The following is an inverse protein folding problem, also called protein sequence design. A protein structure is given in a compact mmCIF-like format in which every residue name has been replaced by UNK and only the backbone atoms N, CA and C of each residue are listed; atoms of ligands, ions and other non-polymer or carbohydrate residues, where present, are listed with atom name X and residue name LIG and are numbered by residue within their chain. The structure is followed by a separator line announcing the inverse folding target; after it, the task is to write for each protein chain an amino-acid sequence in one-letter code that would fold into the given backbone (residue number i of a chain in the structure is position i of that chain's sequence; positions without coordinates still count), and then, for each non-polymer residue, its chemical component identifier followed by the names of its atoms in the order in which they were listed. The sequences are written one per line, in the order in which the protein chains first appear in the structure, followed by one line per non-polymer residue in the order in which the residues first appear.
data_IF_411475291352
#
_entry.id   IF_411475291352
#
_cell.length_a   1.000
_cell.length_b   1.000
_cell.length_c   1.000
_cell.angle_alpha   90.00
_cell.angle_beta   90.00
_cell.angle_gamma   90.00
#
_symmetry.space_group_name_H-M   'P 1'
#
loop_
_entity.id
_entity.type
_entity.pdbx_description
1 polymer ?
#
# COMPACT_ATOMS: atom_id res chain seq x y z
N UNK A 1 -40.30 3.76 -30.24
CA UNK A 1 -39.21 2.82 -30.79
C UNK A 1 -40.29 1.82 -31.80
N UNK A 2 -39.91 1.57 -32.37
CA UNK A 2 -40.57 0.74 -33.41
C UNK A 2 -40.36 -0.68 -32.57
N UNK A 3 -41.08 -1.51 -32.02
CA UNK A 3 -41.01 -2.79 -31.91
C UNK A 3 -40.28 -3.66 -32.37
N UNK A 4 -40.77 -3.57 -33.99
CA UNK A 4 -39.52 -4.27 -34.95
C UNK A 4 -38.16 -3.97 -34.76
N UNK A 5 -37.80 -2.98 -34.81
CA UNK A 5 -36.36 -2.68 -34.51
C UNK A 5 -35.76 -2.45 -33.33
N UNK A 6 -36.79 -2.74 -32.43
CA UNK A 6 -36.06 -3.87 -31.04
C UNK A 6 -35.79 -4.84 -30.64
N UNK A 7 -37.26 -5.58 -31.33
CA UNK A 7 -36.75 -7.26 -31.49
C UNK A 7 -35.68 -7.51 -32.37
N UNK A 8 -35.34 -6.64 -33.14
CA UNK A 8 -34.25 -7.01 -34.24
C UNK A 8 -32.76 -6.47 -33.70
N UNK A 9 -32.97 -5.95 -32.75
CA UNK A 9 -32.00 -5.21 -31.94
C UNK A 9 -31.57 -6.79 -30.92
N UNK A 10 -32.42 -7.09 -30.30
CA UNK A 10 -31.96 -8.12 -29.39
C UNK A 10 -31.90 -9.29 -30.16
N UNK A 11 -32.46 -9.77 -31.05
CA UNK A 11 -32.44 -10.96 -32.16
C UNK A 11 -30.99 -10.83 -32.20
N UNK A 12 -30.26 -9.92 -32.87
CA UNK A 12 -28.34 -9.80 -33.29
C UNK A 12 -28.20 -9.55 -32.00
N UNK A 13 -28.26 -8.62 -30.64
CA UNK A 13 -27.53 -8.58 -29.50
C UNK A 13 -26.16 -9.82 -29.23
N UNK A 14 -25.08 -9.54 -29.94
CA UNK A 14 -23.84 -10.62 -29.39
C UNK A 14 -23.51 -10.45 -27.66
N UNK A 15 -24.14 -11.71 -26.83
CA UNK A 15 -23.90 -11.62 -25.35
C UNK A 15 -22.54 -11.60 -24.88
N UNK A 16 -22.38 -11.54 -23.82
CA UNK A 16 -21.45 -11.58 -23.36
C UNK A 16 -21.15 -12.85 -22.50
N UNK A 17 -22.32 -13.42 -22.30
CA UNK A 17 -22.48 -14.71 -21.83
C UNK A 17 -23.10 -15.95 -22.99
N UNK A 18 -22.59 -16.83 -23.52
CA UNK A 18 -23.02 -17.76 -24.40
C UNK A 18 -24.29 -17.93 -24.28
N UNK A 19 -24.58 -17.78 -23.04
CA UNK A 19 -26.10 -18.76 -22.46
C UNK A 19 -27.55 -17.57 -22.36
N UNK A 20 -26.70 -16.54 -22.66
CA UNK A 20 -27.76 -15.25 -22.77
C UNK A 20 -28.25 -15.14 -24.20
N UNK A 21 -28.16 -15.64 -25.68
CA UNK A 21 -28.83 -15.14 -26.65
C UNK A 21 -30.16 -15.11 -26.51
N UNK A 22 -31.07 -14.72 -27.89
CA UNK A 22 -32.21 -14.82 -28.27
C UNK A 22 -32.77 -16.10 -27.52
N UNK A 23 -32.06 -16.72 -28.55
CA UNK A 23 -33.05 -18.45 -28.55
C UNK A 23 -32.70 -19.50 -27.20
N UNK A 24 -31.78 -18.86 -26.49
CA UNK A 24 -31.57 -19.33 -25.24
C UNK A 24 -32.48 -18.98 -23.87
N UNK A 25 -32.59 -17.33 -24.17
CA UNK A 25 -33.91 -17.29 -23.03
C UNK A 25 -35.15 -17.09 -24.01
N UNK A 26 -35.38 -17.22 -25.16
CA UNK A 26 -36.71 -17.79 -25.19
C UNK A 26 -37.52 -19.31 -25.06
N UNK A 27 -36.05 -20.00 -25.22
CA UNK A 27 -36.26 -21.33 -24.60
C UNK A 27 -36.97 -21.63 -22.96
N UNK A 28 -36.57 -20.32 -22.45
CA UNK A 28 -36.87 -20.45 -21.07
C UNK A 28 -38.14 -19.06 -20.47
N UNK A 29 -38.94 -19.20 -21.65
CA UNK A 29 -40.00 -18.27 -21.50
C UNK A 29 -39.73 -16.76 -21.44
N UNK A 30 -38.75 -16.10 -21.80
CA UNK A 30 -38.46 -15.18 -22.14
C UNK A 30 -39.29 -13.81 -22.39
N UNK A 31 -40.30 -13.27 -21.76
CA UNK A 31 -40.60 -11.91 -22.35
C UNK A 31 -40.09 -10.68 -22.68
N UNK A 32 -39.96 -9.77 -23.74
CA UNK A 32 -39.93 -8.44 -24.31
C UNK A 32 -40.63 -7.33 -23.55
N UNK A 33 -39.88 -6.56 -22.76
CA UNK A 33 -40.42 -5.92 -22.58
C UNK A 33 -39.79 -4.22 -23.05
N UNK A 34 -40.42 -3.07 -23.71
CA UNK A 34 -39.98 -2.02 -24.12
C UNK A 34 -40.44 -1.12 -23.05
N UNK A 35 -39.44 -0.16 -22.55
CA UNK A 35 -39.57 1.11 -21.85
C UNK A 35 -39.03 2.65 -22.84
N UNK A 36 -39.20 3.63 -22.15
CA UNK A 36 -38.78 4.93 -22.54
C UNK A 36 -37.00 4.71 -22.62
N UNK A 37 -36.72 4.04 -21.57
CA UNK A 37 -35.15 4.28 -21.08
C UNK A 37 -34.60 3.20 -21.33
N UNK A 38 -35.20 1.58 -21.45
CA UNK A 38 -34.80 0.29 -21.18
C UNK A 38 -35.41 -0.61 -22.27
N UNK A 39 -34.71 -1.45 -22.66
CA UNK A 39 -35.21 -3.06 -23.23
C UNK A 39 -34.45 -3.94 -22.23
N UNK A 40 -35.40 -4.92 -21.82
CA UNK A 40 -35.48 -6.03 -21.08
C UNK A 40 -36.38 -7.05 -22.24
N UNK A 41 -35.12 -8.41 -21.99
CA UNK A 41 -35.63 -9.60 -22.56
C UNK A 41 -35.26 -10.84 -21.47
N UNK A 42 -36.00 -11.27 -20.56
CA UNK A 42 -36.17 -12.35 -19.97
C UNK A 42 -36.98 -12.74 -19.47
N UNK A 43 -36.99 -13.39 -18.43
CA UNK A 43 -37.97 -14.30 -17.97
C UNK A 43 -39.04 -13.34 -16.33
N UNK A 44 -39.95 -13.91 -16.34
CA UNK A 44 -40.42 -13.23 -15.25
C UNK A 44 -41.52 -14.02 -14.68
N UNK A 45 -41.91 -13.37 -13.21
CA UNK A 45 -42.01 -14.27 -12.15
C UNK A 45 -43.12 -13.21 -11.43
N UNK A 46 -44.27 -13.60 -11.06
CA UNK A 46 -45.40 -12.65 -10.60
C UNK A 46 -45.51 -11.26 -10.93
N UNK A 47 -44.96 -10.94 -11.98
CA UNK A 47 -44.39 -9.83 -13.08
C UNK A 47 -43.64 -9.03 -12.97
N UNK A 48 -42.64 -9.84 -11.73
CA UNK A 48 -41.31 -9.30 -11.61
C UNK A 48 -40.57 -10.01 -12.58
N UNK A 49 -39.23 -9.27 -13.05
CA UNK A 49 -38.35 -9.67 -13.98
C UNK A 49 -37.41 -10.96 -12.31
N UNK A 50 -37.29 -11.96 -13.18
CA UNK A 50 -37.03 -13.44 -12.76
C UNK A 50 -35.89 -14.34 -13.04
N UNK A 51 -34.98 -15.10 -13.16
CA UNK A 51 -34.44 -15.94 -13.51
C UNK A 51 -33.20 -15.04 -14.56
N UNK A 52 -33.30 -15.82 -15.58
CA UNK A 52 -31.81 -15.21 -16.89
C UNK A 52 -32.98 -13.70 -17.23
N UNK A 53 -32.03 -12.71 -17.69
CA UNK A 53 -32.47 -12.07 -18.31
C UNK A 53 -31.16 -10.82 -19.06
N UNK A 54 -31.36 -10.16 -20.11
CA UNK A 54 -30.89 -9.21 -20.56
C UNK A 54 -31.55 -7.82 -20.35
N UNK A 55 -30.74 -6.73 -20.30
CA UNK A 55 -31.24 -5.24 -19.70
C UNK A 55 -30.25 -4.85 -20.73
N UNK A 56 -30.86 -3.83 -21.51
CA UNK A 56 -30.18 -2.48 -22.21
C UNK A 56 -30.84 -1.28 -21.74
N UNK A 57 -29.80 -0.14 -21.32
CA UNK A 57 -30.82 0.93 -21.51
C UNK A 57 -30.27 1.88 -22.52
N UNK A 58 -30.82 3.01 -22.14
CA UNK A 58 -30.66 3.99 -23.62
C UNK A 58 -28.98 4.93 -23.60
N UNK A 59 -28.78 4.73 -22.02
CA UNK A 59 -27.82 5.20 -21.79
C UNK A 59 -26.01 4.74 -21.62
N UNK A 60 -26.49 3.54 -22.77
CA UNK A 60 -25.24 2.45 -22.68
C UNK A 60 -25.27 1.27 -21.76
N UNK A 61 -25.79 1.30 -20.56
CA UNK A 61 -25.55 0.41 -19.73
C UNK A 61 -26.77 -0.72 -20.16
N UNK A 62 -25.70 -2.19 -20.06
CA UNK A 62 -25.78 -3.09 -20.21
C UNK A 62 -25.71 -3.80 -18.88
N UNK A 63 -26.93 -5.20 -18.85
CA UNK A 63 -26.91 -5.94 -17.97
C UNK A 63 -27.16 -7.34 -18.65
N UNK A 64 -26.67 -8.25 -18.15
CA UNK A 64 -26.45 -10.06 -18.68
C UNK A 64 -26.37 -10.31 -17.28
N UNK A 65 -27.39 -11.62 -16.62
CA UNK A 65 -27.66 -12.01 -15.65
C UNK A 65 -29.13 -12.42 -14.93
N UNK A 66 -28.76 -12.70 -13.62
CA UNK A 66 -29.89 -13.35 -12.79
C UNK A 66 -30.67 -12.62 -12.29
N UNK A 67 -31.93 -12.60 -12.45
CA UNK A 67 -33.13 -11.33 -11.47
C UNK A 67 -33.83 -12.07 -10.69
N UNK A 68 -34.33 -11.46 -9.40
CA UNK A 68 -34.95 -11.63 -8.45
C UNK A 68 -36.18 -10.94 -8.10
N UNK A 69 -37.18 -10.83 -7.83
CA UNK A 69 -38.01 -10.04 -7.74
C UNK A 69 -37.74 -8.61 -7.89
N UNK A 70 -37.61 -8.42 -9.30
CA UNK A 70 -36.74 -6.60 -10.39
C UNK A 70 -35.29 -6.39 -9.65
N UNK A 71 -34.29 -7.55 -8.72
CA UNK A 71 -33.29 -7.16 -8.76
C UNK A 71 -32.19 -7.63 -9.39
N UNK A 72 -31.15 -7.16 -9.36
CA UNK A 72 -30.24 -8.13 -10.17
C UNK A 72 -29.82 -9.38 -8.80
N UNK A 73 -29.19 -10.39 -9.29
CA UNK A 73 -29.31 -11.41 -8.18
C UNK A 73 -28.10 -12.08 -8.84
N UNK A 74 -27.83 -13.03 -8.12
CA UNK A 74 -26.95 -14.25 -8.52
C UNK A 74 -25.51 -13.76 -9.43
N UNK A 75 -25.38 -14.52 -10.47
CA UNK A 75 -23.82 -14.20 -11.47
C UNK A 75 -24.11 -13.43 -12.80
N UNK A 76 -24.06 -12.33 -12.55
CA UNK A 76 -24.09 -11.47 -13.80
C UNK A 76 -22.99 -11.06 -14.34
N UNK A 77 -23.37 -10.05 -15.63
CA UNK A 77 -21.81 -8.89 -16.26
C UNK A 77 -22.96 -7.83 -16.11
N UNK A 78 -22.52 -6.65 -16.03
CA UNK A 78 -22.61 -5.37 -16.15
C UNK A 78 -21.72 -4.34 -16.62
N UNK A 79 -21.84 -3.96 -17.85
CA UNK A 79 -21.23 -3.17 -18.25
C UNK A 79 -22.13 -1.42 -17.82
N UNK A 80 -21.50 -0.35 -17.34
CA UNK A 80 -21.42 0.47 -16.79
C UNK A 80 -22.11 1.93 -17.76
N UNK A 81 -22.37 2.66 -17.83
CA UNK A 81 -22.39 3.88 -18.89
C UNK A 81 -21.39 5.05 -18.92
N UNK A 82 -20.09 5.04 -17.91
CA UNK A 82 -19.12 5.11 -18.15
C UNK A 82 -18.36 4.40 -18.56
N UNK A 83 -18.41 3.37 -19.07
CA UNK A 83 -17.56 2.32 -19.28
C UNK A 83 -16.97 0.97 -18.83
N UNK A 84 -16.82 1.21 -17.55
CA UNK A 84 -16.48 0.28 -16.50
C UNK A 84 -17.49 -0.79 -16.41
N UNK A 85 -16.77 -1.65 -16.33
CA UNK A 85 -17.78 -3.43 -16.30
C UNK A 85 -17.05 -3.79 -15.32
N UNK A 86 -18.43 -4.89 -14.79
CA UNK A 86 -18.34 -5.47 -13.70
C UNK A 86 -19.31 -6.99 -13.75
N UNK A 87 -17.92 -8.00 -13.86
CA UNK A 87 -18.55 -9.31 -13.86
C UNK A 87 -18.52 -10.04 -12.53
N UNK A 88 -19.18 -10.70 -12.22
CA UNK A 88 -19.16 -11.35 -10.62
C UNK A 88 -21.12 -11.49 -9.69
N UNK A 89 -20.93 -11.90 -8.48
CA UNK A 89 -22.08 -12.11 -7.66
C UNK A 89 -23.16 -10.95 -7.15
N UNK A 90 -23.86 -10.48 -7.59
CA UNK A 90 -25.01 -9.70 -7.01
C UNK A 90 -26.28 -10.30 -5.91
N UNK A 91 -26.28 -9.13 -4.92
CA UNK A 91 -26.58 -9.56 -4.14
C UNK A 91 -28.25 -8.25 -3.87
N UNK A 92 -29.41 -8.66 -4.29
CA UNK A 92 -30.53 -7.17 -4.00
C UNK A 92 -29.69 -5.60 -4.87
N UNK A 93 -29.59 -6.58 -5.67
CA UNK A 93 -29.14 -5.50 -6.94
C UNK A 93 -27.30 -4.49 -7.12
N UNK A 94 -26.59 -5.38 -6.24
CA UNK A 94 -25.36 -5.38 -5.57
C UNK A 94 -24.24 -5.33 -5.65
N UNK A 95 -23.00 -5.18 -6.41
CA UNK A 95 -22.12 -6.67 -6.40
C UNK A 95 -21.88 -6.99 -5.12
N UNK A 96 -21.75 -8.61 -5.02
CA UNK A 96 -21.56 -8.73 -3.49
C UNK A 96 -20.61 -10.24 -3.89
N UNK A 97 -19.71 -10.79 -3.07
CA UNK A 97 -19.40 -12.25 -3.17
C UNK A 97 -18.00 -11.71 -4.21
N UNK A 98 -17.69 -12.74 -4.69
CA UNK A 98 -16.96 -12.94 -5.79
C UNK A 98 -17.23 -12.23 -7.08
N UNK A 99 -15.93 -11.31 -7.26
CA UNK A 99 -16.22 -10.39 -8.61
C UNK A 99 -15.06 -9.86 -9.31
N UNK A 100 -15.20 -9.34 -10.62
CA UNK A 100 -14.06 -8.79 -11.42
C UNK A 100 -14.58 -7.43 -11.81
N UNK A 101 -14.03 -5.93 -11.53
CA UNK A 101 -14.18 -4.70 -11.62
C UNK A 101 -13.55 -4.14 -12.97
N UNK A 102 -13.37 -3.96 -13.97
CA UNK A 102 -12.32 -3.73 -14.82
C UNK A 102 -12.97 -1.97 -15.17
N UNK A 103 -11.99 -0.70 -14.97
CA UNK A 103 -12.18 0.71 -15.13
C UNK A 103 -12.09 0.86 -16.60
N UNK A 104 -12.51 1.79 -16.97
CA UNK A 104 -12.36 2.39 -18.38
C UNK A 104 -10.78 2.68 -18.92
N UNK A 105 -10.18 3.33 -18.26
CA UNK A 105 -9.02 3.61 -17.94
C UNK A 105 -7.92 1.96 -17.93
N UNK A 106 -8.43 0.63 -17.89
CA UNK A 106 -8.20 -0.79 -17.72
C UNK A 106 -7.44 -1.03 -16.35
N UNK A 107 -7.60 -0.20 -15.64
CA UNK A 107 -7.30 -0.71 -13.77
C UNK A 107 -8.67 -2.01 -13.95
N UNK A 108 -7.70 -3.01 -13.21
CA UNK A 108 -8.65 -3.71 -12.78
C UNK A 108 -8.92 -3.96 -11.09
N UNK A 109 -9.85 -4.51 -10.63
CA UNK A 109 -10.15 -4.94 -9.12
C UNK A 109 -10.44 -6.49 -9.37
N UNK A 110 -10.23 -7.38 -8.81
CA UNK A 110 -10.72 -9.41 -8.84
C UNK A 110 -10.44 -9.45 -7.38
N UNK A 111 -11.78 -9.94 -6.84
CA UNK A 111 -11.90 -10.35 -5.03
C UNK A 111 -13.30 -10.35 -4.52
N UNK A 112 -12.81 -9.58 -3.45
CA UNK A 112 -14.40 -9.95 -2.50
C UNK A 112 -15.35 -8.54 -3.06
N UNK A 113 -16.51 -8.49 -2.34
CA UNK A 113 -17.62 -7.44 -2.48
C UNK A 113 -18.49 -7.63 -1.73
N UNK A 114 -18.70 -6.75 -0.73
CA UNK A 114 -19.93 -6.54 0.01
C UNK A 114 -20.97 -5.41 0.39
N UNK A 115 -21.99 -5.41 -0.72
CA UNK A 115 -23.26 -4.54 -1.24
C UNK A 115 -22.52 -3.32 -2.32
N UNK A 116 -21.66 -3.56 -2.73
CA UNK A 116 -21.21 -2.61 -3.60
C UNK A 116 -20.11 -2.41 -3.71
N UNK A 117 -19.25 -2.37 -2.43
CA UNK A 117 -18.24 -2.29 -2.07
C UNK A 117 -16.99 -3.34 -1.74
N UNK A 118 -15.76 -3.10 -2.51
CA UNK A 118 -14.79 -3.87 -2.19
C UNK A 118 -14.37 -4.21 -0.59
N UNK A 119 -14.23 -5.32 -0.51
CA UNK A 119 -14.33 -6.00 0.96
C UNK A 119 -14.15 -7.16 1.27
N UNK A 120 -12.86 -7.74 2.47
CA UNK A 120 -12.43 -8.84 2.30
C UNK A 120 -10.93 -8.70 1.09
N UNK A 121 -10.65 -10.48 0.92
CA UNK A 121 -9.80 -10.19 0.19
C UNK A 121 -9.75 -9.84 -1.55
N UNK A 122 -8.98 -9.60 -1.69
CA UNK A 122 -8.84 -8.66 -3.02
C UNK A 122 -7.47 -8.08 -3.73
N UNK A 123 -7.50 -8.59 -5.50
CA UNK A 123 -6.07 -7.79 -5.80
C UNK A 123 -6.78 -6.34 -7.24
N UNK A 124 -6.04 -5.53 -6.85
CA UNK A 124 -6.10 -4.52 -7.73
C UNK A 124 -4.85 -4.29 -8.63
N UNK A 125 -5.11 -3.93 -9.72
CA UNK A 125 -3.99 -4.23 -10.80
C UNK A 125 -4.33 -2.88 -11.86
N UNK A 126 -2.95 -1.86 -11.39
CA UNK A 126 -2.83 -0.37 -11.87
C UNK A 126 -2.44 -0.20 -13.43
N UNK A 127 -2.43 0.42 -13.65
CA UNK A 127 -2.21 1.08 -14.86
C UNK A 127 -0.77 0.73 -15.75
N UNK A 128 0.56 0.67 -14.65
CA UNK A 128 1.44 1.02 -15.27
C UNK A 128 2.40 -0.48 -14.41
N UNK A 129 2.00 -1.40 -14.29
CA UNK A 129 2.18 -2.94 -13.30
C UNK A 129 2.19 -2.83 -12.35
N UNK A 130 1.19 -1.76 -11.69
CA UNK A 130 1.53 -1.57 -10.17
C UNK A 130 0.29 -2.43 -9.82
N UNK A 131 0.38 -3.42 -8.49
CA UNK A 131 -0.69 -4.79 -8.24
C UNK A 131 -0.90 -4.18 -6.54
N UNK A 132 -1.81 -4.31 -6.09
CA UNK A 132 -1.99 -4.47 -4.35
C UNK A 132 -2.90 -6.01 -4.05
N UNK A 133 -2.10 -6.84 -3.50
CA UNK A 133 -3.05 -7.80 -3.34
C UNK A 133 -3.36 -8.32 -1.54
N UNK A 134 -4.18 -7.66 -1.29
CA UNK A 134 -4.57 -8.30 0.16
C UNK A 134 -5.75 -8.04 0.66
N UNK A 135 -6.28 -7.27 2.30
CA UNK A 135 -7.33 -7.09 2.61
C UNK A 135 -7.81 -6.04 2.52
N UNK A 136 -9.32 -6.24 2.10
CA UNK A 136 -10.13 -4.73 1.50
C UNK A 136 -11.39 -4.40 3.01
N UNK A 137 -11.38 -2.95 3.15
CA UNK A 137 -12.73 -3.00 3.61
C UNK A 137 -12.74 -1.30 3.37
N UNK A 138 -14.18 -1.39 3.09
CA UNK A 138 -15.06 -0.47 2.14
C UNK A 138 -14.33 0.28 1.13
N UNK A 139 -13.99 -0.29 0.06
CA UNK A 139 -13.01 0.39 -1.35
C UNK A 139 -11.67 0.39 -0.81
N UNK A 140 -11.16 0.80 0.75
CA UNK A 140 -9.48 1.08 0.67
C UNK A 140 -8.82 -0.20 0.97
N UNK A 141 -7.45 -0.51 0.51
CA UNK A 141 -6.18 -1.41 1.08
C UNK A 141 -6.06 -0.94 2.51
N UNK A 142 -6.73 -2.21 3.65
CA UNK A 142 -6.26 -2.40 4.68
C UNK A 142 -5.79 -3.65 5.52
N UNK A 143 -5.72 -3.88 6.37
CA UNK A 143 -4.70 -5.13 6.99
C UNK A 143 -3.88 -5.48 6.42
N UNK A 144 -3.30 -6.91 6.19
CA UNK A 144 -2.39 -7.32 5.72
C UNK A 144 -2.62 -7.57 4.04
N UNK A 145 -1.18 -7.29 3.77
CA UNK A 145 -1.06 -7.08 1.79
C UNK A 145 0.27 -7.49 1.85
N UNK A 146 0.32 -7.21 -0.07
CA UNK A 146 1.41 -7.12 -0.72
C UNK A 146 1.07 -6.01 -1.86
N UNK A 147 1.85 -4.90 -1.98
CA UNK A 147 1.86 -3.67 -2.88
C UNK A 147 3.52 -3.77 -3.27
N UNK A 148 3.10 -4.49 -4.80
CA UNK A 148 4.36 -4.03 -6.18
C UNK A 148 3.92 -2.98 -6.78
N UNK A 149 4.90 -1.59 -6.93
CA UNK A 149 5.20 -0.21 -7.58
C UNK A 149 5.70 -0.73 -8.87
N UNK A 150 5.02 0.64 -9.45
CA UNK A 150 5.51 0.58 -10.89
C UNK A 150 7.00 0.41 -11.00
N UNK A 151 7.58 1.11 -10.11
CA UNK A 151 9.41 1.30 -10.40
C UNK A 151 9.60 0.08 -9.58
N UNK A 152 9.35 -1.12 -9.58
CA UNK A 152 9.23 -2.54 -8.65
C UNK A 152 10.19 -2.25 -7.44
N UNK A 153 9.89 -1.69 -6.62
CA UNK A 153 9.82 -1.39 -5.42
C UNK A 153 8.53 -2.68 -4.40
N UNK A 154 8.75 -3.14 -3.61
CA UNK A 154 7.74 -3.52 -2.88
C UNK A 154 7.58 -3.78 -1.97
N UNK A 155 6.12 -4.12 -0.84
CA UNK A 155 6.08 -3.71 0.04
C UNK A 155 4.80 -5.04 0.38
N UNK A 156 5.45 -5.98 1.70
CA UNK A 156 4.39 -6.71 2.75
C UNK A 156 4.59 -6.42 3.61
N UNK A 157 2.84 -6.52 4.03
CA UNK A 157 3.31 -5.94 6.00
C UNK A 157 1.22 -5.15 5.64
N UNK A 158 1.64 -4.71 6.95
CA UNK A 158 0.11 -4.16 7.47
C UNK A 158 -0.32 -2.56 7.09
N UNK A 159 -1.47 -2.34 6.33
CA UNK A 159 -2.03 -1.25 5.70
C UNK A 159 -3.17 -0.73 6.20
N UNK A 160 -3.56 0.48 6.60
CA UNK A 160 -4.23 1.47 6.84
C UNK A 160 -4.34 2.59 5.89
N UNK A 161 -6.08 2.39 5.40
CA UNK A 161 -6.33 3.09 4.39
C UNK A 161 -4.93 3.72 3.42
N UNK A 162 -4.75 2.80 2.72
CA UNK A 162 -3.54 2.74 1.49
C UNK A 162 -2.69 2.77 1.91
N UNK A 163 -2.07 3.56 3.32
CA UNK A 163 -0.98 4.14 3.93
C UNK A 163 -0.45 2.41 4.67
N UNK A 164 1.04 2.74 4.38
CA UNK A 164 1.60 1.66 5.61
C UNK A 164 1.56 2.08 6.95
N UNK A 165 1.41 1.21 7.55
CA UNK A 165 0.86 0.92 8.82
C UNK A 165 1.37 -0.56 9.95
N UNK A 166 1.90 -0.08 11.04
CA UNK A 166 2.47 -1.38 11.90
C UNK A 166 3.60 -1.95 11.35
N UNK A 167 3.97 -3.05 11.74
CA UNK A 167 4.91 -4.12 10.90
C UNK A 167 5.26 -4.19 9.48
N UNK A 168 6.07 -4.28 8.60
CA UNK A 168 6.10 -4.59 7.67
C UNK A 168 7.66 -4.66 6.76
N UNK A 169 7.75 -4.91 5.78
CA UNK A 169 9.40 -5.35 4.87
C UNK A 169 9.02 -4.94 3.92
N UNK A 170 9.84 -3.73 3.75
CA UNK A 170 9.93 -3.36 2.26
C UNK A 170 11.47 -3.68 1.33
N UNK A 171 10.99 -4.12 0.19
CA UNK A 171 12.38 -4.12 -1.06
C UNK A 171 12.15 -3.40 -2.11
N UNK A 172 13.32 -2.66 -2.31
CA UNK A 172 13.66 -1.37 -2.89
C UNK A 172 14.40 -1.98 -4.35
N UNK A 173 13.62 -1.82 -5.40
CA UNK A 173 14.14 -1.83 -6.88
C UNK A 173 15.36 -1.73 -7.19
N UNK A 174 16.73 -0.98 -6.19
CA UNK A 174 18.00 -0.39 -6.08
C UNK A 174 18.77 -1.48 -5.36
N UNK A 175 17.65 -2.81 -4.74
CA UNK A 175 18.19 -3.92 -3.55
C UNK A 175 18.62 -3.40 -2.39
N UNK A 176 18.35 -2.21 -1.93
CA UNK A 176 18.08 -2.31 -0.27
C UNK A 176 16.85 -2.92 0.53
N UNK A 177 16.59 -2.79 1.56
CA UNK A 177 15.92 -3.15 2.51
C UNK A 177 15.53 -3.23 3.56
N UNK A 178 14.29 -2.31 4.31
CA UNK A 178 13.83 -2.16 5.67
C UNK A 178 12.92 -2.91 6.16
N UNK A 179 12.88 -3.91 7.37
CA UNK A 179 12.22 -4.46 7.90
C UNK A 179 11.54 -3.71 9.12
N UNK A 180 10.76 -3.21 9.72
CA UNK A 180 10.23 -2.74 11.03
C UNK A 180 8.77 -2.27 11.15
N UNK A 181 8.81 -1.41 12.31
CA UNK A 181 7.68 -0.71 12.18
C UNK A 181 7.12 0.49 11.31
N UNK A 182 6.11 0.77 10.73
CA UNK A 182 5.37 2.00 9.87
C UNK A 182 4.36 2.90 11.03
N UNK A 183 4.56 4.55 10.60
CA UNK A 183 3.38 4.56 10.89
C UNK A 183 2.94 5.86 9.56
N UNK A 184 1.80 6.26 9.28
CA UNK A 184 1.41 6.83 7.58
C UNK A 184 2.20 6.84 6.56
N UNK A 185 2.39 5.37 6.39
CA UNK A 185 3.62 5.04 5.05
C UNK A 185 4.79 4.91 5.36
N UNK A 186 5.38 6.26 6.94
CA UNK A 186 6.84 6.01 6.78
C UNK A 186 7.22 5.32 8.12
N UNK A 187 8.69 5.08 7.96
CA UNK A 187 9.41 4.00 9.02
C UNK A 187 9.04 5.11 10.52
N UNK A 188 9.03 3.99 11.49
CA UNK A 188 8.49 4.87 12.82
C UNK A 188 8.60 3.89 13.16
N UNK A 189 9.20 3.92 14.80
CA UNK A 189 9.03 2.48 16.14
C UNK A 189 10.86 2.07 15.27
N UNK A 190 10.73 0.89 15.71
CA UNK A 190 12.25 0.12 16.02
C UNK A 190 12.03 -0.60 14.34
N UNK A 191 13.16 -0.70 13.69
CA UNK A 191 13.59 -1.31 12.53
C UNK A 191 14.65 -1.34 11.94
N UNK A 192 15.19 -2.14 10.82
CA UNK A 192 16.31 -2.61 10.22
C UNK A 192 16.08 -2.15 8.51
N UNK A 193 17.42 -1.51 8.12
CA UNK A 193 17.80 -1.21 7.21
C UNK A 193 18.77 -1.92 6.82
N UNK A 194 18.70 -2.46 5.58
CA UNK A 194 19.91 -3.44 4.69
C UNK A 194 20.31 -2.49 3.66
N UNK A 195 21.24 -1.57 2.80
CA UNK A 195 21.59 -1.53 2.06
C UNK A 195 22.28 -2.40 1.12
N UNK A 196 22.12 -2.11 -0.16
CA UNK A 196 22.68 -2.94 -0.91
C UNK A 196 24.10 -3.36 -1.31
N UNK A 197 24.74 -1.73 -0.50
CA UNK A 197 26.23 -2.15 -0.20
C UNK A 197 26.74 -2.91 0.80
N UNK A 198 26.14 -3.83 1.63
CA UNK A 198 26.48 -4.23 2.68
C UNK A 198 26.20 -3.62 3.99
N UNK A 199 25.74 -2.39 4.28
CA UNK A 199 25.88 -1.42 4.80
C UNK A 199 24.04 -2.22 5.67
N UNK A 200 24.57 -2.11 7.37
CA UNK A 200 23.72 -2.17 8.12
C UNK A 200 23.05 -1.38 9.54
N UNK A 201 21.65 -1.12 9.42
CA UNK A 201 21.23 -0.05 10.78
C UNK A 201 20.17 -1.00 11.38
N UNK A 202 20.15 -1.10 12.64
CA UNK A 202 18.98 -1.14 13.60
C UNK A 202 18.86 -0.22 14.71
N UNK A 203 17.93 -0.06 14.55
CA UNK A 203 17.34 1.43 15.73
C UNK A 203 16.38 1.69 15.60
N UNK A 204 16.32 2.77 16.16
CA UNK A 204 14.59 3.57 16.08
C UNK A 204 14.54 4.56 14.78
N UNK A 205 13.29 5.04 14.86
CA UNK A 205 12.95 5.46 13.14
C UNK A 205 11.81 6.59 13.86
N UNK A 206 11.58 7.82 13.15
CA UNK A 206 10.45 8.78 13.70
C UNK A 206 10.45 9.44 11.86
N UNK A 207 9.26 9.48 11.46
CA UNK A 207 9.47 9.97 10.20
C UNK A 207 9.97 9.62 9.20
N UNK A 208 9.85 8.07 8.93
CA UNK A 208 11.05 8.27 8.22
C UNK A 208 12.90 8.37 8.32
N UNK A 209 12.73 9.18 9.83
CA UNK A 209 14.54 9.34 9.81
C UNK A 209 14.64 8.74 11.20
N UNK A 210 16.34 7.91 11.15
CA UNK A 210 17.42 7.42 12.20
C UNK A 210 16.92 8.32 13.22
N UNK A 211 16.76 8.11 14.65
CA UNK A 211 16.29 8.81 15.83
C UNK A 211 16.70 7.84 16.73
N UNK A 212 16.88 8.27 18.45
CA UNK A 212 17.23 7.66 19.35
C UNK A 212 18.32 6.45 19.01
N UNK A 213 18.11 5.57 19.86
CA UNK A 213 19.71 4.36 19.79
C UNK A 213 19.53 3.97 18.22
N UNK A 214 20.51 3.28 18.57
CA UNK A 214 20.67 2.66 16.75
C UNK A 214 21.86 2.20 16.82
N UNK A 215 22.62 1.46 15.77
CA UNK A 215 23.63 0.55 15.76
C UNK A 215 23.39 0.55 13.90
N UNK A 216 24.94 1.28 13.74
CA UNK A 216 24.98 1.15 12.39
C UNK A 216 26.63 0.08 12.17
N UNK A 217 26.44 -0.36 11.30
CA UNK A 217 27.69 -1.71 10.33
C UNK A 217 27.62 -1.24 9.04
N UNK A 218 29.37 -1.21 8.99
CA UNK A 218 29.35 -0.93 7.16
C UNK A 218 29.50 -2.10 6.71
N UNK A 219 29.40 -3.31 7.35
CA UNK A 219 29.20 -4.38 6.61
C UNK A 219 28.92 -5.58 7.63
N UNK A 220 27.97 -6.32 7.57
CA UNK A 220 28.49 -7.68 8.23
C UNK A 220 29.31 -8.78 8.85
N UNK A 221 29.84 -8.86 7.70
CA UNK A 221 30.56 -10.26 7.84
C UNK A 221 32.03 -10.36 8.19
N UNK A 222 32.72 -9.10 8.28
CA UNK A 222 33.87 -8.40 8.42
C UNK A 222 34.04 -7.07 9.22
N UNK A 223 35.58 -6.96 10.50
CA UNK A 223 35.95 -5.69 10.78
C UNK A 223 35.75 -4.67 9.84
N UNK A 224 34.26 -4.05 10.30
CA UNK A 224 33.59 -3.25 9.56
C UNK A 224 33.99 -1.80 10.45
N UNK A 225 34.00 -0.46 9.83
CA UNK A 225 33.12 0.70 10.21
C UNK A 225 31.82 0.35 11.25
N UNK A 226 31.93 0.84 12.45
CA UNK A 226 30.56 0.49 13.36
C UNK A 226 30.58 1.75 14.02
N UNK A 227 29.04 2.19 14.20
CA UNK A 227 28.54 3.13 15.36
C UNK A 227 27.22 2.45 16.34
N UNK A 228 27.70 2.25 17.52
CA UNK A 228 26.82 2.37 18.54
C UNK A 228 26.56 3.84 19.39
N UNK A 229 24.93 4.49 19.31
CA UNK A 229 25.05 5.49 19.87
C UNK A 229 23.54 6.07 19.12
N UNK A 230 23.08 7.66 20.00
CA UNK A 230 21.54 8.07 19.78
C UNK A 230 22.56 8.72 18.34
N UNK A 231 21.03 8.99 17.90
CA UNK A 231 20.65 10.04 16.62
C UNK A 231 19.33 10.73 16.50
N UNK A 232 19.92 11.97 16.08
CA UNK A 232 18.62 12.74 15.92
C UNK A 232 18.45 13.47 14.51
N UNK A 233 16.67 13.03 13.22
CA UNK A 233 17.03 13.45 12.33
C UNK A 233 18.19 12.41 11.26
N UNK A 234 18.30 11.65 11.25
CA UNK A 234 19.22 10.47 10.94
C UNK A 234 20.72 10.96 11.00
N UNK A 235 20.98 11.88 12.15
CA UNK A 235 22.30 12.52 12.35
C UNK A 235 23.04 11.91 13.53
N UNK A 236 24.03 11.85 13.83
CA UNK A 236 24.55 11.04 15.27
C UNK A 236 24.86 11.87 16.45
N UNK A 237 23.83 11.96 17.19
CA UNK A 237 24.20 12.94 18.24
C UNK A 237 23.67 12.57 19.94
N UNK A 238 23.94 13.05 20.80
CA UNK A 238 24.51 12.44 21.81
C UNK A 238 25.63 11.76 22.30
N UNK A 239 25.46 10.54 23.16
CA UNK A 239 26.44 9.57 23.01
C UNK A 239 27.07 8.52 22.26
N UNK A 240 28.15 8.39 22.27
CA UNK A 240 28.22 7.15 20.87
C UNK A 240 29.38 6.28 21.29
N UNK A 241 29.52 5.23 20.82
CA UNK A 241 31.10 4.60 20.50
C UNK A 241 30.79 4.29 18.65
N UNK A 242 31.97 4.96 18.32
CA UNK A 242 32.69 4.62 16.94
C UNK A 242 33.95 3.47 16.75
N UNK A 243 33.66 2.87 16.49
CA UNK A 243 34.96 1.68 16.02
C UNK A 243 35.45 1.65 14.27
N UNK A 244 36.35 1.86 14.19
CA UNK A 244 36.78 2.02 12.96
C UNK A 244 37.41 0.79 12.51
N UNK A 245 37.38 0.06 11.17
CA UNK A 245 38.03 -1.33 10.80
C UNK A 245 39.25 -1.44 11.01
N UNK A 246 40.06 -0.77 11.70
CA UNK A 246 41.32 -0.65 11.43
C UNK A 246 41.63 -0.84 13.22
N UNK A 247 40.50 -0.65 13.73
CA UNK A 247 40.29 -1.30 15.78
C UNK A 247 40.23 -0.03 16.44
N UNK A 248 40.73 0.89 16.09
CA UNK A 248 40.61 1.91 16.87
C UNK A 248 39.20 2.83 16.87
N UNK A 249 38.79 3.47 18.32
CA UNK A 249 37.60 3.71 18.63
C UNK A 249 37.53 4.92 19.34
N UNK A 250 36.62 5.56 19.14
CA UNK A 250 35.76 6.65 19.52
C UNK A 250 34.69 6.61 20.68
N UNK A 251 34.38 6.76 21.57
CA UNK A 251 33.70 6.88 23.45
C UNK A 251 33.57 8.49 23.22
N UNK A 252 32.37 8.79 23.16
CA UNK A 252 31.82 10.42 23.51
C UNK A 252 30.66 11.07 23.02
N UNK A 253 30.62 12.18 22.94
CA UNK A 253 29.56 12.68 22.50
C UNK A 253 29.52 13.22 21.03
N UNK A 254 28.34 13.17 20.65
CA UNK A 254 28.36 13.63 19.00
C UNK A 254 27.34 14.71 18.56
N UNK A 255 27.58 15.20 17.65
CA UNK A 255 26.58 16.53 17.82
C UNK A 255 26.32 16.42 15.90
N UNK A 256 25.68 16.03 15.27
CA UNK A 256 25.44 16.61 13.80
C UNK A 256 26.17 15.65 12.99
N UNK A 257 26.64 14.19 13.31
CA UNK A 257 28.28 13.66 13.24
C UNK A 257 29.11 13.62 13.16
N UNK A 258 29.46 14.73 14.04
CA UNK A 258 30.79 14.96 14.32
C UNK A 258 31.14 14.72 15.98
N UNK A 259 31.98 14.35 16.33
CA UNK A 259 32.63 14.27 17.85
C UNK A 259 32.85 15.57 17.94
N UNK A 260 32.48 15.83 19.21
CA UNK A 260 31.67 17.16 19.89
C UNK A 260 31.97 16.53 21.59
N UNK A 261 31.90 17.61 22.38
CA UNK A 261 32.10 17.60 23.85
C UNK A 261 33.34 16.99 24.51
N UNK A 262 33.04 16.05 25.71
CA UNK A 262 34.03 15.35 26.31
C UNK A 262 33.86 13.86 25.33
N UNK A 263 34.94 13.25 25.24
CA UNK A 263 35.24 12.17 24.59
C UNK A 263 36.85 11.72 24.32
N UNK A 264 36.61 10.24 24.29
CA UNK A 264 38.18 9.69 24.30
C UNK A 264 38.48 8.70 23.12
N UNK A 265 39.50 8.62 22.33
CA UNK A 265 40.07 8.18 21.50
C UNK A 265 41.25 7.12 22.02
N UNK A 266 40.64 5.73 21.62
CA UNK A 266 41.25 4.58 22.14
C UNK A 266 42.09 3.80 20.54
N UNK A 267 43.55 3.87 20.45
CA UNK A 267 44.14 3.62 19.40
C UNK A 267 44.33 2.32 19.86
N UNK A 268 44.54 1.33 18.21
CA UNK A 268 45.01 -0.09 18.60
C UNK A 268 46.63 -0.65 18.82
N UNK A 269 47.56 0.86 19.30
CA UNK A 269 48.61 0.92 19.98
C UNK A 269 48.44 0.77 21.34
N UNK A 270 47.35 0.78 21.88
CA UNK A 270 46.96 1.48 23.37
C UNK A 270 47.31 2.66 23.94
N UNK A 271 47.48 3.67 22.54
CA UNK A 271 47.34 4.88 23.19
C UNK A 271 45.77 5.64 23.37
N UNK A 272 45.52 6.28 23.98
CA UNK A 272 44.60 6.66 24.74
C UNK A 272 44.47 8.18 24.65
N UNK A 273 43.70 9.34 23.64
CA UNK A 273 43.16 10.85 23.61
C UNK A 273 41.97 11.03 24.87
N UNK A 274 42.06 11.62 25.82
CA UNK A 274 40.90 12.59 26.35
C UNK A 274 40.59 13.83 26.25
N UNK A 275 39.78 14.51 26.06
CA UNK A 275 39.33 15.73 26.04
C UNK A 275 37.89 16.10 25.39
N UNK A 276 38.18 17.38 25.20
CA UNK A 276 37.01 18.13 24.80
C UNK A 276 37.21 18.25 22.96
N UNK A 277 36.11 18.03 22.28
CA UNK A 277 36.30 17.72 20.81
C UNK A 277 34.85 19.03 20.21
N UNK A 278 35.50 19.68 19.30
CA UNK A 278 34.44 20.54 18.57
C UNK A 278 34.79 20.59 17.37
N UNK A 279 33.64 19.90 16.83
CA UNK A 279 33.85 19.72 15.04
C UNK A 279 34.61 18.40 14.52
N UNK A 280 34.92 17.45 15.23
CA UNK A 280 35.66 16.54 14.99
C UNK A 280 37.14 16.99 15.56
N UNK A 281 37.06 17.74 15.95
CA UNK A 281 38.99 17.42 16.52
C UNK A 281 39.10 18.11 18.11
N UNK A 282 39.79 17.11 18.25
CA UNK A 282 40.26 17.73 20.03
C UNK A 282 41.24 19.20 19.94
N UNK A 283 39.74 19.97 20.69
CA UNK A 283 40.10 21.29 21.31
C UNK A 283 41.45 21.19 22.31
N UNK A 284 41.15 20.41 23.30
CA UNK A 284 41.62 20.32 25.17
C UNK A 284 42.27 19.52 25.06
N UNK A 285 43.54 18.91 24.79
CA UNK A 285 44.07 17.51 25.30
C UNK A 285 43.91 17.43 26.87
N UNK A 286 43.33 16.34 27.69
CA UNK A 286 43.73 15.96 28.98
C UNK A 286 44.96 14.64 29.30
N UNK A 287 45.86 15.27 29.47
CA UNK A 287 47.44 14.55 29.51
C UNK A 287 46.79 13.96 31.44
N UNK A 288 46.73 12.90 31.46
CA UNK A 288 47.15 12.58 32.93
C UNK A 288 48.27 12.44 33.60
N UNK A 289 48.30 13.66 33.81
CA UNK A 289 49.77 14.25 35.05
C UNK A 289 48.85 15.20 36.22
N UNK A 290 48.25 14.64 36.64
CA UNK A 290 48.51 15.17 38.44
C UNK A 290 46.87 14.87 39.18
N UNK A 291 47.61 13.75 39.77
CA UNK A 291 46.73 13.12 41.27
C UNK A 291 45.48 14.01 41.60
N UNK A 292 44.44 15.03 41.23
CA UNK A 292 43.14 14.40 41.65
C UNK A 292 42.10 13.95 40.83
N UNK A 293 41.82 12.58 42.64
CA UNK A 293 40.30 11.93 41.93
C UNK A 293 38.97 13.07 42.20
N UNK A 294 38.66 13.37 40.92
CA UNK A 294 37.24 13.60 41.11
C UNK A 294 36.42 12.34 40.22
N UNK A 295 35.96 11.66 41.11
CA UNK A 295 35.01 10.69 40.77
C UNK A 295 33.78 11.01 39.97
N UNK A 296 33.71 11.31 38.75
CA UNK A 296 32.30 11.54 38.25
C UNK A 296 32.33 10.08 36.91
N UNK A 297 32.46 8.90 37.57
CA UNK A 297 31.70 7.85 37.42
C UNK A 297 29.88 8.00 36.84
N UNK A 298 30.43 8.45 35.27
CA UNK A 298 29.27 7.90 34.40
C UNK A 298 28.73 6.64 34.15
N UNK A 299 29.42 5.41 35.16
CA UNK A 299 28.88 4.07 34.65
C UNK A 299 27.35 3.59 34.63
N UNK A 300 26.38 4.46 34.96
CA UNK A 300 25.16 4.37 35.03
C UNK A 300 24.39 4.43 33.49
N UNK A 301 25.03 4.66 32.64
CA UNK A 301 24.61 4.11 31.24
C UNK A 301 24.23 3.72 30.47
N UNK A 302 25.28 2.33 30.39
CA UNK A 302 24.89 0.97 29.87
C UNK A 302 24.75 -0.04 31.07
N UNK A 303 23.64 -0.58 31.11
CA UNK A 303 22.95 -2.03 31.66
C UNK A 303 21.96 -2.32 30.30
N UNK A 304 22.42 -2.69 29.01
CA UNK A 304 20.70 -3.02 28.20
C UNK A 304 21.48 -4.67 27.68
N UNK A 305 21.53 -5.38 28.34
CA UNK A 305 21.34 -7.07 27.90
C UNK A 305 22.16 -7.58 26.25
N UNK A 306 22.91 -8.07 27.11
CA UNK A 306 23.20 -8.91 26.29
C UNK A 306 22.80 -10.27 26.09
N UNK A 307 21.41 -10.31 25.23
CA UNK A 307 20.16 -11.23 25.07
C UNK A 307 19.65 -10.91 23.57
N UNK A 308 20.32 -10.77 22.45
CA UNK A 308 20.03 -11.21 21.31
C UNK A 308 20.13 -12.96 20.91
N UNK A 309 18.98 -13.40 21.80
CA UNK A 309 18.46 -14.56 20.94
C UNK A 309 17.67 -14.92 21.82
N UNK A 310 16.58 -14.14 22.95
CA UNK A 310 15.28 -15.10 23.53
C UNK A 310 14.31 -13.81 23.80
N UNK A 311 14.37 -13.00 23.45
CA UNK A 311 13.35 -12.07 23.36
C UNK A 311 12.60 -11.93 22.29
N UNK A 312 12.30 -12.98 21.67
CA UNK A 312 11.63 -13.51 20.56
C UNK A 312 9.64 -14.31 20.87
N UNK A 313 9.80 -14.00 22.06
CA UNK A 313 8.60 -15.58 23.18
C UNK A 313 7.91 -14.39 24.10
N UNK A 314 7.71 -13.57 24.23
CA UNK A 314 6.91 -12.69 25.20
C UNK A 314 5.65 -11.72 25.02
N UNK A 315 5.69 -11.46 23.48
CA UNK A 315 4.59 -10.35 23.40
C UNK A 315 3.84 -10.93 22.49
N UNK A 316 3.27 -12.75 22.63
CA UNK A 316 2.15 -13.64 22.10
C UNK A 316 1.46 -13.61 22.74
N UNK A 317 1.24 -13.08 24.41
CA UNK A 317 0.36 -13.39 25.30
C UNK A 317 0.68 -12.02 26.61
N UNK A 318 -0.27 -10.94 25.61
CA UNK A 318 -1.65 -9.97 27.01
C UNK A 318 -2.16 -8.74 25.99
N UNK A 319 -3.20 -9.84 25.86
CA UNK A 319 -4.04 -8.77 25.49
C UNK A 319 -5.64 -9.44 25.88
N UNK A 320 -5.77 -9.20 27.18
CA UNK A 320 -7.10 -9.79 28.04
C UNK A 320 -7.29 -8.17 28.75
N UNK A 321 -8.01 -7.28 28.00
CA UNK A 321 -8.89 -6.69 29.39
C UNK A 321 -8.64 -5.87 29.99
N UNK A 322 -8.83 -4.64 30.12
CA UNK A 322 -9.97 -3.59 31.19
C UNK A 322 -10.17 -2.39 30.15
N UNK A 323 -11.14 -2.47 29.90
CA UNK A 323 -12.06 -0.67 29.94
C UNK A 323 -12.23 -0.27 31.49
N UNK A 324 -11.65 1.26 31.93
CA UNK A 324 -12.72 2.09 32.44
C UNK A 324 -12.16 3.20 32.92
N UNK A 325 -13.16 4.61 33.02
CA UNK A 325 -13.06 5.58 33.47
C UNK A 325 -11.97 6.46 32.83
N UNK A 326 -11.67 7.92 32.59
CA UNK A 326 -13.01 8.83 32.73
C UNK A 326 -13.02 9.93 31.75
N UNK A 327 -13.63 10.73 31.68
CA UNK A 327 -13.94 11.99 30.11
C UNK A 327 -13.20 12.67 31.10
N UNK A 328 -12.62 13.88 30.01
CA UNK A 328 -12.47 15.02 30.08
C UNK A 328 -12.33 15.82 28.94
N UNK A 329 -13.49 16.23 28.65
CA UNK A 329 -13.84 17.15 27.49
C UNK A 329 -12.95 18.53 27.61
N UNK A 330 -11.97 18.52 26.80
CA UNK A 330 -11.30 19.65 25.83
C UNK A 330 -10.82 19.72 24.26
N UNK A 331 -11.88 20.40 24.05
CA UNK A 331 -12.23 21.36 22.19
C UNK A 331 -10.27 21.47 22.05
N UNK A 332 -9.55 20.02 21.62
CA UNK A 332 -8.20 20.66 20.57
C UNK A 332 -8.70 21.50 19.69
N UNK A 333 -8.62 22.10 18.63
CA UNK A 333 -9.04 22.68 17.85
C UNK A 333 -7.93 21.95 16.81
N UNK A 334 -8.69 21.07 15.41
CA UNK A 334 -7.85 20.87 14.27
C UNK A 334 -7.48 21.86 13.96
N UNK A 335 -6.34 21.51 13.57
CA UNK A 335 -4.96 22.44 12.65
C UNK A 335 -5.34 22.00 11.47
N UNK A 336 -5.56 22.63 10.51
CA UNK A 336 -6.28 22.11 9.14
C UNK A 336 -4.69 21.86 8.11
N UNK A 337 -4.52 20.52 7.78
CA UNK A 337 -3.48 20.36 6.61
C UNK A 337 -4.70 20.38 5.62
N UNK A 338 -4.82 20.78 4.67
CA UNK A 338 -5.12 21.26 3.18
C UNK A 338 -5.74 20.00 2.82
N UNK A 339 -7.22 19.64 3.18
CA UNK A 339 -7.67 18.04 2.55
C UNK A 339 -8.38 19.05 0.67
N UNK A 340 -7.45 19.51 -0.20
CA UNK A 340 -7.21 19.30 -1.37
C UNK A 340 -6.24 18.52 -2.26
N UNK A 341 -5.44 17.26 -1.35
CA UNK A 341 -5.20 16.43 -2.23
C UNK A 341 -5.47 14.89 -2.14
N UNK A 342 -6.92 14.92 -1.36
CA UNK A 342 -7.53 13.42 -1.26
C UNK A 342 -8.46 13.22 -2.31
N UNK A 343 -8.29 13.95 -3.29
CA UNK A 343 -9.04 13.64 -4.86
C UNK A 343 -8.52 12.69 -5.20
N UNK A 344 -8.04 11.55 -4.82
CA UNK A 344 -8.23 10.52 -5.73
C UNK A 344 -9.72 9.92 -5.60
N UNK A 345 -10.21 10.34 -6.45
CA UNK A 345 -12.18 10.20 -6.92
C UNK A 345 -11.88 8.60 -6.49
N UNK A 346 -13.35 8.63 -5.64
CA UNK A 346 -13.52 7.21 -4.77
C UNK A 346 -13.78 6.68 -6.19
N UNK A 347 -12.99 5.64 -6.18
CA UNK A 347 -12.83 4.47 -7.55
C UNK A 347 -13.91 3.34 -7.11
N UNK A 348 -15.14 3.31 -6.34
CA UNK A 348 -16.36 2.68 -5.69
C UNK A 348 -17.41 2.32 -7.11
N UNK A 349 -17.88 1.79 -6.83
CA UNK A 349 -19.13 0.88 -7.87
C UNK A 349 -20.23 2.55 -7.96
N UNK A 350 -20.24 2.88 -6.47
CA UNK A 350 -20.90 3.79 -6.20
C UNK A 350 -20.99 4.62 -7.16
N UNK A 351 -19.98 5.31 -7.42
CA UNK A 351 -19.43 6.05 -8.45
C UNK A 351 -19.48 5.91 -9.71
N UNK A 352 -18.93 4.91 -10.27
CA UNK A 352 -19.40 4.81 -11.51
C UNK A 352 -20.80 4.80 -11.61
N UNK A 353 -21.95 4.73 -11.10
CA UNK A 353 -23.19 4.31 -11.18
C UNK A 353 -23.65 6.18 -11.29
N UNK A 354 -22.90 6.81 -10.61
CA UNK A 354 -23.30 8.80 -10.53
C UNK A 354 -22.62 9.41 -11.78
N UNK A 355 -21.60 8.65 -12.25
CA UNK A 355 -20.57 9.59 -13.18
C UNK A 355 -21.91 10.05 -14.44
N UNK A 356 -23.04 10.34 -14.64
CA UNK A 356 -23.77 11.14 -15.76
C UNK A 356 -24.56 12.14 -14.86
N UNK A 357 -24.60 12.33 -14.00
CA UNK A 357 -25.29 13.62 -13.36
C UNK A 357 -24.61 15.10 -13.49
N UNK A 358 -23.31 15.23 -14.96
CA UNK A 358 -23.01 16.80 -14.92
C UNK A 358 -23.49 17.03 -16.70
N UNK A 359 -24.11 16.01 -17.16
CA UNK A 359 -24.26 16.66 -18.36
C UNK A 359 -26.58 16.75 -18.21
N UNK A 360 -26.59 18.88 -18.33
CA UNK A 360 -28.01 19.06 -17.63
C UNK A 360 -28.13 19.37 -16.51
N UNK A 361 -27.77 20.25 -15.77
CA UNK A 361 -28.46 21.01 -14.67
C UNK A 361 -28.15 22.49 -14.93
N UNK A 362 -29.34 23.16 -15.94
CA UNK A 362 -29.82 24.36 -15.82
C UNK A 362 -31.55 24.36 -15.80
N UNK A 363 -31.75 24.77 -14.21
CA UNK A 363 -33.21 25.00 -14.43
C UNK A 363 -33.91 23.75 -13.54
N UNK A 364 -34.75 23.70 -12.63
CA UNK A 364 -35.50 24.71 -11.62
C UNK A 364 -35.40 24.40 -9.79
N UNK A 365 -35.45 25.26 -9.08
CA UNK A 365 -36.46 25.17 -8.06
C UNK A 365 -37.26 24.86 -7.77
N UNK A 366 -37.67 23.63 -6.84
CA UNK A 366 -38.94 23.94 -6.33
C UNK A 366 -38.93 22.82 -5.05
N UNK A 367 -39.44 23.32 -3.86
CA UNK A 367 -39.70 22.51 -2.46
C UNK A 367 -40.46 21.90 -2.15
N UNK A 368 -40.86 20.49 -1.88
CA UNK A 368 -41.43 20.51 -0.41
C UNK A 368 -41.64 19.04 0.17
N UNK A 369 -40.44 19.48 1.03
CA UNK A 369 -41.21 18.26 2.41
C UNK A 369 -41.93 17.02 2.71
N UNK A 370 -41.74 15.86 3.16
CA UNK A 370 -40.78 15.52 4.36
C UNK A 370 -41.08 14.19 4.60
N UNK A 371 -41.08 13.48 5.99
CA UNK A 371 -40.33 12.32 5.80
C UNK A 371 -40.77 10.78 6.02
N UNK A 372 -39.73 9.64 5.92
CA UNK A 372 -40.29 8.46 6.70
C UNK A 372 -38.48 8.08 7.10
N UNK A 373 -39.26 7.50 8.38
CA UNK A 373 -38.19 6.53 9.32
C UNK A 373 -37.16 5.82 8.80
N UNK A 374 -35.96 6.07 9.11
CA UNK A 374 -34.99 4.22 8.92
C UNK A 374 -34.68 4.04 10.26
N UNK A 375 -35.17 2.94 10.61
CA UNK A 375 -34.87 2.20 11.70
C UNK A 375 -33.52 1.54 11.46
N UNK A 376 -32.28 1.86 12.27
CA UNK A 376 -31.43 1.40 12.06
C UNK A 376 -30.79 0.19 12.77
N UNK A 377 -30.13 -1.20 12.15
CA UNK A 377 -30.27 -2.29 13.10
C UNK A 377 -29.02 -2.52 12.63
N UNK A 378 -28.13 -2.01 14.34
CA UNK A 378 -27.14 -2.36 14.71
C UNK A 378 -26.65 -3.68 14.79
N UNK A 379 -26.26 -4.65 13.48
CA UNK A 379 -25.43 -5.70 14.71
C UNK A 379 -23.96 -5.46 14.33
N UNK A 380 -23.46 -5.55 15.40
CA UNK A 380 -22.03 -5.94 15.92
C UNK A 380 -21.76 -7.09 15.59
N UNK A 381 -21.16 -7.85 14.44
CA UNK A 381 -20.39 -8.79 14.62
C UNK A 381 -18.49 -9.33 14.91
N UNK A 382 -18.59 -10.00 15.60
CA UNK A 382 -17.01 -10.18 15.47
C UNK A 382 -16.40 -11.31 14.93
N UNK A 383 -15.64 -10.77 14.16
CA UNK A 383 -14.97 -12.11 12.74
C UNK A 383 -14.06 -12.67 13.85
N UNK A 384 -13.81 -13.85 14.00
CA UNK A 384 -12.89 -14.86 14.55
C UNK A 384 -12.03 -15.20 13.15
N UNK A 385 -11.02 -15.00 13.47
CA UNK A 385 -9.84 -15.24 12.43
C UNK A 385 -9.09 -16.40 13.03
N UNK A 386 -9.50 -17.68 11.78
CA UNK A 386 -8.61 -18.87 11.79
C UNK A 386 -7.43 -18.58 11.31
N UNK A 387 -6.29 -19.39 11.92
CA UNK A 387 -4.97 -19.81 11.11
C UNK A 387 -5.04 -21.20 10.84
N UNK A 388 -4.66 -20.95 9.50
CA UNK A 388 -4.66 -22.01 8.64
C UNK A 388 -2.73 -22.44 8.63
N UNK A 389 -2.13 -23.51 8.96
CA UNK A 389 -1.06 -23.98 8.79
C UNK A 389 -0.99 -24.66 7.98
N UNK A 390 -0.02 -24.63 7.03
CA UNK A 390 0.10 -25.55 5.47
C UNK A 390 1.27 -26.25 5.95
N UNK A 391 1.49 -27.52 5.46
CA UNK A 391 2.75 -28.28 6.08
C UNK A 391 3.08 -28.29 4.56
N UNK A 392 4.72 -27.93 4.92
CA UNK A 392 6.04 -28.34 3.36
C UNK A 392 6.37 -30.18 3.40
N UNK A 393 5.48 -30.21 2.37
CA UNK A 393 7.30 -31.60 1.50
C UNK A 393 6.60 -31.41 0.62
N UNK A 394 7.87 -31.25 -0.72
CA UNK A 394 7.59 -31.91 -1.97
C UNK A 394 8.95 -31.65 -2.48
N UNK A 395 9.56 -32.70 -2.83
CA UNK A 395 11.11 -33.06 -3.10
C UNK A 395 11.40 -32.97 -4.23
N UNK A 396 12.71 -32.73 -4.53
CA UNK A 396 13.90 -31.97 -5.46
C UNK A 396 14.17 -33.51 -6.82
N UNK A 397 13.55 -33.69 -7.60
CA UNK A 397 14.23 -34.83 -8.69
C UNK A 397 14.47 -33.82 -10.43
N UNK A 398 16.13 -34.28 -10.47
CA UNK A 398 16.39 -33.81 -11.39
C UNK A 398 16.43 -34.45 -12.64
N UNK A 399 16.48 -33.90 -13.72
CA UNK A 399 17.08 -34.93 -15.18
C UNK A 399 18.11 -33.78 -16.30
N UNK A 400 18.63 -34.04 -16.77
CA UNK A 400 19.52 -33.58 -17.39
C UNK A 400 19.60 -34.27 -19.04
N UNK A 401 19.62 -33.65 -20.33
CA UNK A 401 20.16 -33.79 -21.41
C UNK A 401 20.38 -32.27 -22.10
N UNK A 402 21.22 -31.67 -22.72
CA UNK A 402 22.32 -32.02 -23.61
C UNK A 402 22.21 -32.30 -25.24
N UNK A 403 22.18 -31.55 -25.62
CA UNK A 403 22.86 -30.56 -26.85
C UNK A 403 22.43 -29.69 -28.06
N UNK A 404 22.83 -28.48 -28.56
CA UNK A 404 22.67 -28.27 -29.54
C UNK A 404 23.62 -28.44 -31.14
N UNK A 405 22.79 -27.89 -31.92
CA UNK A 405 22.99 -26.11 -32.26
C UNK A 405 22.28 -25.67 -33.00
N UNK A 406 21.64 -24.77 -33.27
CA UNK A 406 22.18 -23.69 -35.03
C UNK A 406 21.65 -22.33 -34.40
N UNK A 407 22.55 -21.01 -35.07
CA UNK A 407 21.95 -19.76 -35.06
C UNK A 407 22.62 -19.92 -36.72
N UNK A 408 22.08 -18.67 -37.14
CA UNK A 408 22.94 -17.37 -37.49
C UNK A 408 21.80 -15.98 -37.55
N UNK A 409 23.07 -15.09 -37.03
CA UNK A 409 22.34 -13.32 -36.88
C UNK A 409 21.69 -12.93 -38.81
N UNK A 410 21.10 -11.89 -38.45
CA UNK A 410 21.21 -11.08 -39.31
C UNK A 410 20.64 -9.21 -38.54
N UNK A 411 21.80 -8.47 -38.63
CA UNK A 411 21.76 -7.04 -38.26
C UNK A 411 21.42 -6.56 -39.47
N UNK A 412 20.71 -5.22 -39.37
CA UNK A 412 20.54 -3.90 -40.48
C UNK A 412 20.47 -2.87 -39.93
N UNK A 413 21.08 -1.93 -39.62
CA UNK A 413 20.59 0.00 -39.18
C UNK A 413 20.00 0.57 -40.77
N UNK A 414 19.72 1.75 -40.42
CA UNK A 414 19.37 3.06 -40.89
C UNK A 414 18.03 3.75 -41.02
N UNK A 415 18.73 5.24 -39.82
CA UNK A 415 18.34 6.59 -40.96
C UNK A 415 16.66 7.06 -40.34
N UNK A 416 16.94 8.38 -39.37
CA UNK A 416 15.87 9.53 -39.63
C UNK A 416 15.18 9.90 -40.64
N UNK A 417 14.07 10.38 -40.24
CA UNK A 417 13.66 11.77 -40.87
C UNK A 417 12.48 12.28 -39.71
N UNK A 418 12.73 13.62 -40.36
CA UNK A 418 12.08 15.17 -39.96
C UNK A 418 10.55 14.69 -40.14
N UNK A 419 10.11 15.25 -38.77
CA UNK A 419 8.95 16.82 -38.77
C UNK A 419 7.67 16.39 -39.46
N UNK A 420 6.83 17.07 -38.99
CA UNK A 420 5.83 17.91 -38.20
C UNK A 420 4.52 17.51 -37.97
N UNK A 421 3.93 17.93 -36.85
CA UNK A 421 3.13 19.60 -36.63
C UNK A 421 2.52 19.38 -35.15
N UNK A 422 2.53 20.40 -34.60
CA UNK A 422 1.44 20.99 -33.26
C UNK A 422 1.26 20.09 -32.06
N UNK A 423 1.79 20.14 -31.29
CA UNK A 423 1.39 19.89 -29.62
C UNK A 423 1.11 21.26 -28.76
N UNK A 424 -0.02 21.38 -28.39
CA UNK A 424 -0.15 22.62 -27.35
C UNK A 424 0.23 21.88 -26.36
N UNK A 425 1.29 23.02 -25.81
CA UNK A 425 1.37 22.69 -24.12
C UNK A 425 0.63 23.28 -23.10
N UNK A 426 -0.12 22.06 -23.13
CA UNK A 426 -0.59 21.95 -21.74
C UNK A 426 0.57 22.05 -20.42
N UNK A 427 0.30 22.76 -19.44
CA UNK A 427 1.54 23.34 -18.33
C UNK A 427 1.00 22.28 -17.33
N UNK A 428 2.00 21.19 -17.20
CA UNK A 428 2.36 20.37 -15.88
C UNK A 428 1.20 20.42 -14.80
N UNK A 429 0.87 19.10 -14.54
CA UNK A 429 0.35 18.45 -13.05
C UNK A 429 1.96 17.65 -12.25
N UNK A 430 2.57 18.32 -11.56
CA UNK A 430 3.80 17.99 -11.04
C UNK A 430 3.88 17.31 -9.82
N UNK A 431 3.79 16.48 -9.45
CA UNK A 431 4.09 15.64 -8.12
C UNK A 431 3.02 14.71 -7.27
N UNK A 432 3.14 13.46 -7.74
CA UNK A 432 2.57 12.64 -7.17
C UNK A 432 3.15 12.64 -6.09
N UNK A 433 1.78 12.85 -4.98
CA UNK A 433 2.22 12.79 -3.67
C UNK A 433 1.97 11.57 -3.03
N UNK A 434 3.07 10.79 -2.98
CA UNK A 434 3.53 9.43 -2.58
C UNK A 434 4.64 9.98 -1.73
N UNK A 435 5.08 9.78 -0.30
CA UNK A 435 5.82 10.19 0.83
C UNK A 435 7.02 9.13 -0.07
N UNK A 436 8.05 9.26 -0.95
CA UNK A 436 9.36 8.80 -1.10
C UNK A 436 9.70 9.10 0.32
N UNK A 437 9.65 8.11 1.20
CA UNK A 437 10.64 8.38 2.22
C UNK A 437 12.41 8.62 1.44
N UNK A 438 12.47 10.05 2.62
CA UNK A 438 13.92 10.16 2.12
C UNK A 438 14.47 8.92 2.52
N UNK A 439 15.50 8.30 1.37
CA UNK A 439 16.33 7.37 1.66
C UNK A 439 17.37 8.11 2.37
N UNK A 440 17.66 7.25 3.33
CA UNK A 440 18.71 7.42 4.80
C UNK A 440 19.78 8.14 4.09
N UNK A 441 20.22 9.21 3.72
CA UNK A 441 21.41 9.85 3.27
C UNK A 441 22.64 8.76 3.36
N UNK A 442 23.13 8.02 2.34
CA UNK A 442 24.61 6.86 2.19
C UNK A 442 25.44 8.49 2.52
N UNK A 443 26.37 8.22 3.84
CA UNK A 443 27.03 9.13 4.27
C UNK A 443 28.07 9.17 3.62
N UNK A 444 28.33 10.09 2.53
CA UNK A 444 29.91 10.76 2.01
C UNK A 444 30.69 10.77 3.08
N UNK A 445 31.51 10.04 3.00
CA UNK A 445 32.93 10.06 4.05
C UNK A 445 33.20 11.00 3.16
N UNK A 446 33.27 12.19 3.51
CA UNK A 446 34.29 13.37 3.43
C UNK A 446 35.57 12.84 3.96
N UNK A 447 36.47 12.51 3.40
CA UNK A 447 37.81 12.20 3.70
C UNK A 447 38.36 13.69 4.33
N UNK A 448 38.44 13.75 5.78
CA UNK A 448 40.32 14.69 5.78
C UNK A 448 40.29 14.62 7.53
#
# INVERSE_FOLDING_TARGET
MNYQAVLDQIKFYEPHFDDYNFLDLQKLNAKLTISNNYVYYGQFENNLRHGKGILLQQNGRKYEGQWQNDQKYGYGWELLANGSQYEGNYVMGKPHGQGKFIWPNGEVYEGQWNQGAKEGQGTWYGLKGEQYQGEWINNVAFGYGEHIHSNGDRYVGNFKDWLKNGEGQEYFSNGDRYQGNYLNGKPHGYGEYFWSNGAIFQGYFKDGLRCGKGIWKRREDSPSDQYQGEYDEDKKNGYGVYKWSNGNEYRGIFLNDYKHGYGEMHYVDGKILKGNWEQGKLVNEIKQNSSKKTSHSFDNHIKIVDNTHSYNKSYQNRNIFMDNQQENNNQIKSNPYNDNDNEKLSNSYADALNSNKNINNNNNNNNNSNPASSQTYRTTKTIRIRQYQKDKSFSMSQQTSQYGPSSPKRDISEKNEKQKTQTKFCIKAQDNFYLHIRRPKQFSLYQN
#
